data_IF_795650719330
#
_entry.id   IF_795650719330
#
_cell.length_a   1.000
_cell.length_b   1.000
_cell.length_c   1.000
_cell.angle_alpha   90.00
_cell.angle_beta   90.00
_cell.angle_gamma   90.00
#
_symmetry.space_group_name_H-M   'P 1'
#
loop_
_entity.id
_entity.type
_entity.pdbx_description
1 polymer ?
#
# COMPACT_ATOMS: atom_id res chain seq x y z
N UNK A 1 11.92 15.01 -2.71
CA UNK A 1 11.40 15.00 -1.16
C UNK A 1 10.13 15.31 -0.70
N UNK A 2 10.22 16.68 -0.55
CA UNK A 2 8.66 17.23 0.05
C UNK A 2 7.47 16.37 -0.76
N UNK A 3 7.26 15.88 -2.19
CA UNK A 3 6.04 15.66 -2.62
C UNK A 3 6.38 14.72 -2.74
N UNK A 4 7.30 13.64 -2.13
CA UNK A 4 7.17 12.36 -1.33
C UNK A 4 6.28 11.95 0.11
N UNK A 5 6.96 13.10 0.85
CA UNK A 5 6.70 12.92 2.14
C UNK A 5 5.17 13.27 2.11
N UNK A 6 4.78 14.48 1.21
CA UNK A 6 3.13 14.70 1.19
C UNK A 6 2.23 13.49 0.79
N UNK A 7 2.86 12.91 -0.37
CA UNK A 7 1.73 11.84 -0.36
C UNK A 7 1.80 10.44 0.01
N UNK A 8 2.90 10.29 1.21
CA UNK A 8 2.96 9.48 1.84
C UNK A 8 2.19 9.67 3.25
N UNK A 9 2.16 10.61 3.81
CA UNK A 9 1.09 11.25 4.70
C UNK A 9 0.19 11.12 4.36
N UNK A 10 -0.32 11.26 2.90
CA UNK A 10 -1.92 11.38 2.66
C UNK A 10 -2.44 9.82 2.10
N UNK A 11 -1.58 9.32 2.20
CA UNK A 11 -2.40 7.50 1.68
C UNK A 11 -2.34 7.30 3.04
N UNK A 12 -1.32 7.40 4.10
CA UNK A 12 -1.27 6.68 5.50
C UNK A 12 -2.75 7.33 6.34
N UNK A 13 -2.88 8.53 5.86
CA UNK A 13 -4.29 8.96 6.35
C UNK A 13 -5.13 8.29 5.88
N UNK A 14 -5.52 8.34 4.30
CA UNK A 14 -6.46 6.93 3.53
C UNK A 14 -6.47 6.08 4.55
N UNK A 15 -6.00 5.44 4.35
CA UNK A 15 -5.57 3.78 5.24
C UNK A 15 -5.96 4.23 6.90
N UNK A 16 -5.95 4.72 7.42
CA UNK A 16 -6.23 5.14 8.48
C UNK A 16 -7.74 5.53 8.81
N UNK A 17 -8.26 5.98 8.03
CA UNK A 17 -9.71 6.62 7.84
C UNK A 17 -10.59 5.12 7.52
N UNK A 18 -10.21 4.11 6.68
CA UNK A 18 -10.44 2.82 6.75
C UNK A 18 -10.38 1.92 7.98
N UNK A 19 -9.71 2.31 8.67
CA UNK A 19 -9.63 1.93 10.04
C UNK A 19 -10.92 2.19 11.27
N UNK A 20 -11.03 3.35 10.64
CA UNK A 20 -12.28 4.31 11.68
C UNK A 20 -14.07 3.23 11.25
N UNK A 21 -13.91 3.15 10.13
CA UNK A 21 -15.03 3.44 9.49
C UNK A 21 -15.67 2.23 8.77
N UNK A 22 -14.27 1.39 7.85
CA UNK A 22 -14.73 0.31 7.14
C UNK A 22 -15.49 -0.88 8.10
N UNK A 23 -16.13 -1.68 7.07
CA UNK A 23 -16.62 -3.12 7.54
C UNK A 23 -15.08 -4.17 7.70
N UNK A 24 -15.53 -4.77 8.67
CA UNK A 24 -14.32 -6.39 9.03
C UNK A 24 -13.50 -6.19 7.28
N UNK A 25 -14.28 -6.89 6.46
CA UNK A 25 -13.48 -7.02 5.34
C UNK A 25 -12.58 -5.74 4.75
N UNK A 26 -13.07 -4.79 4.90
CA UNK A 26 -12.59 -3.27 4.43
C UNK A 26 -11.10 -2.96 5.35
N UNK A 27 -11.63 -3.46 6.55
CA UNK A 27 -10.64 -3.48 7.43
C UNK A 27 -9.28 -4.20 7.61
N UNK A 28 -9.54 -5.38 7.00
CA UNK A 28 -8.92 -6.50 6.82
C UNK A 28 -8.02 -5.80 5.74
N UNK A 29 -8.31 -5.58 4.50
CA UNK A 29 -7.62 -5.27 3.52
C UNK A 29 -6.74 -3.79 3.40
N UNK A 30 -7.59 -2.93 3.98
CA UNK A 30 -6.24 -1.85 4.47
C UNK A 30 -5.55 -2.43 5.22
N UNK A 31 -5.66 -2.89 6.26
CA UNK A 31 -4.58 -3.19 7.03
C UNK A 31 -3.31 -4.01 6.29
N UNK A 32 -4.11 -4.91 5.53
CA UNK A 32 -2.82 -5.72 4.58
C UNK A 32 -2.17 -4.80 3.90
N UNK A 33 -2.79 -4.15 3.13
CA UNK A 33 -2.36 -2.68 2.12
C UNK A 33 -1.40 -2.22 2.97
N UNK A 34 -1.82 -1.16 4.06
CA UNK A 34 -1.00 -0.75 4.95
C UNK A 34 0.39 -1.64 5.45
N UNK A 35 0.58 -2.33 6.16
CA UNK A 35 1.87 -2.79 6.52
C UNK A 35 2.58 -2.93 4.80
N UNK A 36 1.89 -3.89 3.37
CA UNK A 36 3.14 -3.82 2.39
C UNK A 36 3.09 -2.09 2.00
N UNK A 37 1.97 -1.26 2.28
CA UNK A 37 2.83 0.28 1.64
C UNK A 37 4.18 0.72 2.84
N UNK A 38 4.16 0.67 4.25
CA UNK A 38 4.46 0.97 5.35
C UNK A 38 6.00 0.06 4.72
N UNK A 39 6.16 -1.04 4.47
CA UNK A 39 7.69 -1.78 3.93
C UNK A 39 8.11 -1.10 2.92
N UNK A 40 7.09 -0.76 1.83
CA UNK A 40 7.43 -0.31 0.84
C UNK A 40 8.63 1.39 0.76
N UNK A 41 7.54 1.83 1.36
CA UNK A 41 8.01 3.12 2.27
C UNK A 41 9.91 3.58 2.58
N UNK A 42 9.25 2.47 3.39
CA UNK A 42 11.01 2.06 4.42
C UNK A 42 11.89 1.80 3.27
N UNK A 43 11.42 0.62 2.14
CA UNK A 43 12.70 -0.02 1.13
C UNK A 43 13.45 1.57 0.30
N UNK A 44 12.14 2.35 -0.31
CA UNK A 44 12.20 3.31 -1.40
C UNK A 44 13.57 4.64 -0.13
N UNK A 45 13.01 4.63 1.00
CA UNK A 45 13.65 5.72 1.84
C UNK A 45 15.33 5.15 1.89
N UNK A 46 15.80 3.72 1.73
CA UNK A 46 16.91 3.43 2.34
C UNK A 46 17.67 3.15 0.51
N UNK A 47 17.07 3.64 -0.27
CA UNK A 47 17.37 3.75 -1.84
C UNK A 47 18.16 5.01 -2.47
N UNK A 48 18.91 4.94 -3.39
CA UNK A 48 19.50 6.65 -3.37
C UNK A 48 18.58 7.42 -4.53
N UNK A 49 17.09 6.63 -4.99
CA UNK A 49 16.08 7.15 -5.52
C UNK A 49 14.73 7.42 -4.69
N UNK A 50 14.56 8.48 -4.11
CA UNK A 50 13.30 8.28 -3.60
C UNK A 50 12.04 9.10 -4.21
N UNK A 51 11.52 8.36 -5.02
CA UNK A 51 10.60 8.59 -5.84
C UNK A 51 9.06 7.82 -6.07
N UNK A 52 8.34 8.84 -6.48
CA UNK A 52 6.93 8.04 -6.33
C UNK A 52 6.70 7.08 -7.14
N UNK A 53 6.81 7.21 -8.62
CA UNK A 53 7.52 5.46 -9.37
C UNK A 53 8.21 4.38 -8.71
N UNK A 54 9.29 4.71 -8.14
CA UNK A 54 9.82 3.69 -7.57
C UNK A 54 8.79 2.99 -5.88
N UNK A 55 8.13 3.87 -5.65
CA UNK A 55 7.67 3.80 -4.89
C UNK A 55 6.29 2.84 -4.73
N UNK A 56 5.59 2.69 -6.15
CA UNK A 56 4.43 2.86 -6.73
C UNK A 56 5.24 0.79 -7.05
N UNK A 57 6.35 0.75 -7.97
CA UNK A 57 7.03 -0.48 -7.99
C UNK A 57 7.56 -1.43 -7.12
N UNK A 58 7.84 -0.96 -5.85
CA UNK A 58 8.75 -1.68 -5.25
C UNK A 58 7.39 -1.97 -4.19
N UNK A 59 5.82 -1.46 -4.01
CA UNK A 59 5.18 -1.73 -3.46
C UNK A 59 4.14 -2.95 -4.31
N UNK A 60 3.86 -2.62 -5.59
CA UNK A 60 3.32 -3.97 -6.29
C UNK A 60 4.20 -5.43 -6.19
N UNK A 61 5.63 -4.56 -6.57
CA UNK A 61 6.46 -5.88 -6.12
C UNK A 61 6.10 -6.84 -5.26
N UNK A 62 6.32 -6.02 -3.91
CA UNK A 62 6.12 -6.66 -2.41
C UNK A 62 4.65 -7.62 -2.45
N UNK A 63 4.16 -6.96 -3.10
CA UNK A 63 2.09 -7.53 -3.60
C UNK A 63 2.29 -8.79 -4.12
N UNK A 64 2.92 -8.74 -4.91
CA UNK A 64 2.64 -9.61 -6.22
C UNK A 64 3.30 -10.65 -5.72
N UNK A 65 4.63 -10.70 -5.31
CA UNK A 65 5.50 -11.43 -4.10
C UNK A 65 5.08 -12.28 -3.16
N UNK A 66 4.13 -11.62 -2.30
CA UNK A 66 3.45 -12.22 -0.91
C UNK A 66 1.96 -12.80 -1.67
N UNK A 67 1.52 -12.51 -3.12
CA UNK A 67 0.51 -13.28 -3.34
C UNK A 67 0.86 -14.66 -4.11
N UNK A 68 1.99 -14.52 -4.57
CA UNK A 68 2.64 -15.78 -4.98
C UNK A 68 2.79 -17.05 -4.06
N UNK A 69 3.63 -16.74 -3.01
CA UNK A 69 3.26 -17.41 -1.41
C UNK A 69 2.31 -17.48 -0.89
N UNK A 70 0.98 -17.44 -1.68
CA UNK A 70 -0.64 -17.38 -1.49
C UNK A 70 -1.01 -17.13 0.02
N UNK A 71 -0.84 -15.76 0.49
CA UNK A 71 -0.44 -14.79 1.97
C UNK A 71 -2.11 -14.42 1.71
N UNK A 72 -2.70 -14.60 0.66
CA UNK A 72 -3.98 -13.59 0.54
C UNK A 72 -4.82 -14.17 -0.80
N UNK A 73 -6.04 -14.75 -0.72
CA UNK A 73 -6.82 -15.08 -1.78
C UNK A 73 -6.85 -14.44 -2.44
N UNK A 74 -7.52 -14.88 -3.74
CA UNK A 74 -7.56 -14.25 -4.94
C UNK A 74 -8.47 -12.83 -5.26
N UNK A 75 -9.69 -13.51 -4.46
CA UNK A 75 -10.63 -12.51 -3.93
C UNK A 75 -10.31 -10.96 -3.37
N UNK A 76 -9.25 -11.03 -2.79
CA UNK A 76 -8.92 -10.26 -1.82
C UNK A 76 -7.78 -9.37 -2.42
N UNK A 77 -7.23 -10.16 -3.42
CA UNK A 77 -5.92 -9.61 -4.00
C UNK A 77 -6.73 -8.41 -5.04
N UNK A 78 -8.08 -8.92 -5.35
CA UNK A 78 -8.34 -7.67 -6.55
C UNK A 78 -8.61 -6.35 -5.30
N UNK A 79 -9.06 -6.60 -4.29
CA UNK A 79 -9.15 -5.45 -3.20
C UNK A 79 -8.05 -4.88 -2.84
N UNK A 80 -7.16 -5.59 -2.89
CA UNK A 80 -5.84 -5.08 -2.48
C UNK A 80 -5.36 -3.97 -3.62
N UNK A 81 -5.78 -4.51 -4.67
CA UNK A 81 -5.31 -3.28 -5.69
C UNK A 81 -6.14 -2.35 -6.12
N UNK A 82 -7.46 -2.40 -5.74
CA UNK A 82 -8.41 -1.45 -6.42
C UNK A 82 -8.46 -0.26 -4.97
N UNK A 83 -8.20 -1.19 -4.01
CA UNK A 83 -7.89 0.03 -3.10
C UNK A 83 -6.48 1.19 -3.23
N UNK A 84 -5.29 0.17 -3.51
CA UNK A 84 -4.34 0.83 -3.68
C UNK A 84 -4.38 2.16 -5.01
N UNK A 85 -5.21 1.53 -5.97
CA UNK A 85 -5.36 2.10 -7.27
C UNK A 85 -6.29 3.53 -6.81
N UNK A 86 -7.00 3.51 -6.17
CA UNK A 86 -7.65 4.83 -5.26
C UNK A 86 -7.15 5.69 -4.87
N UNK A 87 -5.80 5.40 -3.85
CA UNK A 87 -5.25 5.95 -2.89
C UNK A 87 -4.13 6.48 -3.85
N UNK A 88 -3.50 6.12 -5.02
CA UNK A 88 -2.90 6.56 -6.05
C UNK A 88 -3.41 7.43 -6.57
N UNK A 89 -4.39 7.88 -7.38
CA UNK A 89 -5.11 8.56 -7.99
C UNK A 89 -5.33 9.93 -7.55
#
# INVERSE_FOLDING_TARGET
>A
MIAFNHFVDQAEAKLDEVVVSGSDDELFIASYLHGHFSLAVSQVLQSDNICLNILNDVLLSNLNDAFANKELEQRDQHKVFTLWSDIKN
#
